data_IF_630024787376
#
_entry.id   IF_630024787376
#
_cell.length_a   1.000
_cell.length_b   1.000
_cell.length_c   1.000
_cell.angle_alpha   90.00
_cell.angle_beta   90.00
_cell.angle_gamma   90.00
#
_symmetry.space_group_name_H-M   'P 1'
#
loop_
_entity.id
_entity.type
_entity.pdbx_description
1 polymer ?
#
# COMPACT_ATOMS: atom_id res chain seq x y z
N UNK A 1 48.36 49.64 67.75
CA UNK A 1 49.93 49.74 67.23
C UNK A 1 50.37 48.94 67.64
N UNK A 2 50.80 47.73 66.23
CA UNK A 2 51.95 46.96 66.40
C UNK A 2 52.11 46.14 66.83
N UNK A 3 52.49 44.62 66.98
CA UNK A 3 52.52 43.83 65.70
C UNK A 3 52.76 41.88 66.07
N UNK A 4 51.48 41.41 65.83
CA UNK A 4 51.82 39.93 66.25
C UNK A 4 52.55 39.18 64.78
N UNK A 5 53.79 38.58 64.81
CA UNK A 5 54.85 37.83 63.57
C UNK A 5 54.12 36.68 63.59
N UNK A 6 53.56 36.52 62.15
CA UNK A 6 53.67 35.46 61.05
C UNK A 6 53.96 34.09 61.82
N UNK A 7 53.24 33.08 61.30
CA UNK A 7 53.56 31.36 60.14
C UNK A 7 52.97 31.47 59.70
N UNK A 8 53.33 31.45 58.31
CA UNK A 8 52.36 30.94 57.43
C UNK A 8 53.38 29.50 56.50
N UNK A 9 52.51 28.73 56.92
CA UNK A 9 53.15 27.31 56.03
C UNK A 9 52.32 27.48 54.85
N UNK A 10 53.19 27.45 53.80
CA UNK A 10 52.92 26.73 52.63
C UNK A 10 53.79 26.14 51.87
N UNK A 11 53.53 24.83 52.22
CA UNK A 11 54.34 23.64 51.70
C UNK A 11 53.82 23.39 50.04
N UNK A 12 54.53 24.44 49.21
CA UNK A 12 53.92 23.53 47.53
C UNK A 12 54.88 22.67 47.20
N UNK A 13 54.34 21.28 47.10
CA UNK A 13 55.25 20.46 46.92
C UNK A 13 54.64 20.19 45.12
N UNK A 14 55.75 20.37 44.33
CA UNK A 14 55.61 20.39 42.64
C UNK A 14 54.96 18.77 42.75
N UNK A 15 53.77 18.74 42.48
CA UNK A 15 53.32 18.02 41.52
C UNK A 15 53.77 17.79 40.08
N UNK A 16 54.74 16.95 39.69
CA UNK A 16 55.17 17.02 38.30
C UNK A 16 53.82 16.69 37.14
N UNK A 17 53.17 17.59 36.76
CA UNK A 17 52.49 17.09 35.44
C UNK A 17 52.76 16.29 34.40
N UNK A 18 52.98 15.12 34.79
CA UNK A 18 52.66 14.23 33.71
C UNK A 18 51.32 14.13 32.50
N UNK A 19 51.92 15.20 31.23
CA UNK A 19 50.97 15.07 30.20
C UNK A 19 51.10 13.45 29.53
N UNK A 20 50.14 13.13 30.21
CA UNK A 20 49.23 11.54 29.43
C UNK A 20 48.98 12.43 28.28
N UNK A 21 49.28 12.31 27.15
CA UNK A 21 48.62 12.72 25.44
C UNK A 21 48.08 11.23 25.38
N UNK A 22 46.90 11.80 26.03
CA UNK A 22 45.81 10.46 25.48
C UNK A 22 45.79 10.26 23.64
N UNK A 23 46.11 9.62 23.39
CA UNK A 23 46.21 9.37 22.11
C UNK A 23 44.30 8.82 22.14
N UNK A 24 43.51 9.93 21.59
CA UNK A 24 42.46 9.41 21.24
C UNK A 24 42.42 8.47 19.65
N UNK A 25 42.18 7.40 20.02
CA UNK A 25 42.24 6.78 18.65
C UNK A 25 41.09 7.49 18.20
N UNK A 26 41.38 8.02 16.93
CA UNK A 26 40.24 8.32 16.16
C UNK A 26 39.65 6.60 15.26
N UNK A 27 38.64 6.32 16.01
CA UNK A 27 37.56 5.65 16.07
C UNK A 27 37.72 5.46 14.58
N UNK A 28 37.88 4.99 13.30
CA UNK A 28 37.68 5.20 12.23
C UNK A 28 36.10 4.41 12.50
N UNK A 29 35.13 4.96 12.25
CA UNK A 29 33.74 4.90 12.27
C UNK A 29 33.50 4.06 10.83
N UNK A 30 33.21 2.38 11.14
CA UNK A 30 33.09 1.44 10.29
C UNK A 30 31.74 1.68 9.98
N UNK A 31 31.27 2.87 8.90
CA UNK A 31 29.97 2.61 8.01
C UNK A 31 29.28 1.27 8.42
N UNK A 32 28.19 0.48 9.31
CA UNK A 32 27.51 0.19 9.51
C UNK A 32 26.39 -0.22 8.42
N UNK A 33 25.92 -1.41 8.00
CA UNK A 33 24.78 -1.54 7.18
C UNK A 33 23.70 -1.61 7.89
N UNK A 34 22.25 -1.02 7.33
CA UNK A 34 21.19 -1.51 7.27
C UNK A 34 20.39 -1.75 6.65
N UNK A 35 19.62 -3.13 6.72
CA UNK A 35 18.99 -3.28 5.58
C UNK A 35 17.41 -3.02 6.53
N UNK A 36 16.61 -2.57 5.38
CA UNK A 36 14.68 -2.68 5.95
C UNK A 36 14.50 -3.40 4.48
N UNK A 37 13.20 -3.95 4.89
CA UNK A 37 12.28 -4.59 3.69
C UNK A 37 10.80 -4.23 4.37
N UNK A 38 10.48 -3.72 3.25
CA UNK A 38 8.96 -3.58 3.36
C UNK A 38 8.02 -4.92 2.26
N UNK A 39 6.74 -4.89 3.43
CA UNK A 39 6.17 -6.31 3.16
C UNK A 39 4.85 -5.69 3.37
N UNK A 40 4.05 -5.25 2.69
CA UNK A 40 2.46 -5.21 1.93
C UNK A 40 1.20 -6.32 2.27
N UNK A 41 0.78 -6.23 3.00
CA UNK A 41 -0.50 -7.62 3.32
C UNK A 41 -2.03 -7.28 2.69
N UNK A 42 -1.74 -7.67 1.18
CA UNK A 42 -2.80 -7.66 1.26
C UNK A 42 -4.24 -8.48 1.92
N UNK A 43 -5.29 -7.62 2.62
CA UNK A 43 -5.97 -8.06 3.46
C UNK A 43 -7.63 -8.48 2.50
N UNK A 44 -8.16 -9.24 2.79
CA UNK A 44 -9.84 -9.16 2.49
C UNK A 44 -10.51 -10.12 3.69
N UNK A 45 -11.30 -9.86 4.50
CA UNK A 45 -11.95 -10.09 5.35
C UNK A 45 -13.14 -11.09 5.01
N UNK A 46 -13.40 -12.29 5.34
CA UNK A 46 -14.21 -13.23 4.36
C UNK A 46 -15.46 -12.91 5.18
N UNK A 47 -16.80 -12.75 4.18
CA UNK A 47 -18.10 -13.16 5.19
C UNK A 47 -18.11 -14.54 6.14
N UNK A 48 -19.23 -13.81 7.00
CA UNK A 48 -19.36 -15.01 8.35
C UNK A 48 -19.95 -16.62 7.40
N UNK A 49 -19.15 -17.51 7.53
CA UNK A 49 -20.14 -18.64 6.80
C UNK A 49 -19.48 -19.30 5.68
N UNK A 50 -17.86 -18.23 5.15
CA UNK A 50 -17.84 -18.59 4.16
C UNK A 50 -17.48 -20.04 4.12
N UNK A 51 -17.79 -21.26 2.67
CA UNK A 51 -16.88 -21.96 2.22
C UNK A 51 -15.41 -22.47 2.58
N UNK A 52 -15.19 -23.78 3.12
CA UNK A 52 -13.87 -23.87 2.76
C UNK A 52 -13.49 -23.98 1.68
N UNK A 53 -13.86 -24.31 0.64
CA UNK A 53 -13.81 -24.24 -1.17
C UNK A 53 -13.59 -22.80 -1.34
N UNK A 54 -13.85 -21.88 -0.75
CA UNK A 54 -13.29 -20.53 -0.94
C UNK A 54 -12.00 -20.28 -0.77
N UNK A 55 -11.79 -20.92 0.76
CA UNK A 55 -10.43 -20.60 1.71
C UNK A 55 -9.42 -21.73 1.01
N UNK A 56 -9.61 -22.52 0.59
CA UNK A 56 -8.61 -23.97 -0.12
C UNK A 56 -8.63 -22.98 -1.77
N UNK A 57 -8.87 -22.62 -2.30
CA UNK A 57 -8.73 -21.82 -3.42
C UNK A 57 -7.79 -20.36 -3.34
N UNK A 58 -8.47 -19.68 -2.27
CA UNK A 58 -7.24 -18.32 -2.34
C UNK A 58 -5.55 -19.11 -1.91
N UNK A 59 -5.52 -20.42 -0.91
CA UNK A 59 -4.27 -20.82 -0.35
C UNK A 59 -4.16 -21.37 -1.23
N UNK A 60 -4.38 -21.77 -2.23
CA UNK A 60 -3.76 -22.65 -3.35
C UNK A 60 -2.96 -21.26 -4.25
N UNK A 61 -3.66 -20.12 -4.12
CA UNK A 61 -3.14 -19.26 -5.35
C UNK A 61 -2.03 -18.16 -4.49
N UNK A 62 -1.34 -18.69 -3.33
CA UNK A 62 -0.11 -18.65 -2.33
C UNK A 62 -1.23 -17.13 -1.52
N UNK A 63 -2.55 -17.16 -0.94
CA UNK A 63 -2.76 -16.24 -0.15
C UNK A 63 -2.77 -17.19 1.55
N UNK A 64 -3.07 -16.71 2.61
CA UNK A 64 -2.93 -17.55 3.88
C UNK A 64 -4.52 -16.87 4.79
N UNK A 65 -4.54 -18.07 5.15
CA UNK A 65 -6.01 -18.02 5.99
C UNK A 65 -5.39 -17.49 7.11
N UNK A 66 -5.89 -16.63 8.12
CA UNK A 66 -6.12 -16.51 9.25
C UNK A 66 -7.83 -16.16 10.13
N UNK A 67 -7.88 -17.94 10.61
CA UNK A 67 -8.94 -18.62 11.33
C UNK A 67 -9.04 -17.65 12.47
N UNK A 68 -8.26 -16.74 13.19
CA UNK A 68 -8.70 -15.58 14.56
C UNK A 68 -9.14 -14.27 14.28
N UNK A 69 -9.29 -14.09 12.47
CA UNK A 69 -9.41 -12.82 12.24
C UNK A 69 -10.41 -13.13 10.79
N UNK A 70 -10.90 -13.91 10.64
CA UNK A 70 -11.34 -14.48 9.49
C UNK A 70 -10.84 -13.68 8.13
N UNK A 71 -9.70 -13.49 7.88
CA UNK A 71 -8.99 -12.79 6.98
C UNK A 71 -8.27 -14.21 5.96
N UNK A 72 -8.33 -13.34 4.85
CA UNK A 72 -7.52 -14.19 3.76
C UNK A 72 -6.22 -12.99 3.53
N UNK A 73 -4.81 -13.07 3.67
CA UNK A 73 -3.72 -12.32 3.58
C UNK A 73 -2.95 -12.83 2.28
N UNK A 74 -2.41 -11.95 1.44
CA UNK A 74 -1.46 -12.23 0.69
C UNK A 74 0.10 -11.05 0.78
N UNK A 75 1.13 -11.64 1.32
CA UNK A 75 2.15 -10.79 1.39
C UNK A 75 2.94 -10.61 -0.36
N UNK A 76 3.07 -9.25 -0.16
CA UNK A 76 3.48 -8.12 -1.70
C UNK A 76 4.73 -7.43 -1.13
N UNK A 77 6.01 -7.51 -2.20
CA UNK A 77 6.73 -6.35 -2.31
C UNK A 77 6.50 -5.89 -3.46
N UNK A 78 6.99 -4.51 -3.41
CA UNK A 78 6.70 -3.43 -4.77
C UNK A 78 8.66 -2.83 -5.00
N UNK A 79 9.08 -2.88 -5.74
CA UNK A 79 9.72 -2.10 -6.63
C UNK A 79 9.90 -0.32 -6.34
N UNK A 80 10.57 0.34 -5.85
CA UNK A 80 10.52 1.90 -5.79
C UNK A 80 9.18 2.36 -5.08
N UNK A 81 9.47 2.01 -3.92
CA UNK A 81 8.68 2.37 -2.87
C UNK A 81 9.65 3.32 -1.88
N UNK A 82 8.91 4.46 -1.54
CA UNK A 82 9.73 5.40 -0.99
C UNK A 82 10.04 4.69 0.71
N UNK A 83 11.21 4.86 0.96
CA UNK A 83 11.48 4.24 2.54
C UNK A 83 12.33 5.37 3.21
N UNK A 84 12.20 5.99 4.15
CA UNK A 84 13.03 7.06 4.49
C UNK A 84 13.93 6.37 5.94
N UNK A 85 14.82 6.57 5.85
CA UNK A 85 15.65 6.34 6.91
C UNK A 85 16.83 7.49 7.43
N UNK A 86 16.54 7.97 8.70
CA UNK A 86 17.08 9.15 9.35
C UNK A 86 17.14 10.02 8.06
N UNK A 87 15.65 10.86 7.92
CA UNK A 87 15.62 11.10 7.02
C UNK A 87 15.51 11.41 5.51
N UNK A 88 16.53 10.50 4.85
CA UNK A 88 17.65 10.13 3.90
C UNK A 88 16.47 9.12 2.75
N UNK A 89 15.87 9.73 1.76
CA UNK A 89 14.85 9.17 1.11
C UNK A 89 15.45 8.16 0.04
N UNK A 90 15.23 6.59 0.00
CA UNK A 90 15.74 5.45 -0.71
C UNK A 90 14.25 4.99 -1.26
N UNK A 91 14.32 3.86 -2.47
CA UNK A 91 13.62 3.35 -3.23
C UNK A 91 13.82 1.67 -3.18
N UNK A 92 12.69 1.21 -2.80
CA UNK A 92 13.14 -0.56 -2.70
C UNK A 92 13.23 -1.00 -4.24
N UNK A 93 13.96 -2.05 -4.07
CA UNK A 93 14.64 -2.65 -5.37
C UNK A 93 13.14 -3.55 -5.37
N UNK A 94 13.04 -4.43 -6.67
CA UNK A 94 12.32 -5.71 -6.89
C UNK A 94 11.99 -6.33 -5.39
N UNK A 95 12.42 -6.91 -4.72
CA UNK A 95 12.81 -7.59 -3.31
C UNK A 95 11.92 -6.87 -2.46
N UNK A 96 11.41 -5.27 -1.96
CA UNK A 96 10.92 -4.44 -1.19
C UNK A 96 12.00 -4.27 -0.63
N UNK A 97 13.22 -4.31 -0.72
CA UNK A 97 14.38 -4.35 0.19
C UNK A 97 15.74 -3.13 0.01
N UNK A 98 15.75 -2.06 0.91
CA UNK A 98 16.63 -0.98 1.33
C UNK A 98 17.95 -1.58 1.57
N UNK A 99 19.18 -1.57 1.02
CA UNK A 99 20.76 -1.66 1.96
C UNK A 99 21.38 -0.18 1.79
N UNK A 100 21.75 0.15 2.76
CA UNK A 100 22.13 1.68 3.20
C UNK A 100 23.22 1.38 4.29
N UNK A 101 24.12 2.20 4.35
CA UNK A 101 25.30 2.62 4.96
C UNK A 101 24.80 3.48 5.63
N UNK A 102 25.07 3.85 7.05
CA UNK A 102 24.92 4.77 8.02
C UNK A 102 26.05 5.10 8.84
N UNK A 103 26.21 6.29 8.93
CA UNK A 103 27.18 6.84 10.27
C UNK A 103 26.97 6.10 11.71
N UNK A 104 25.62 5.84 11.97
CA UNK A 104 25.66 5.21 13.37
C UNK A 104 26.49 3.57 13.74
N UNK A 105 26.60 3.40 14.62
CA UNK A 105 27.05 2.00 15.25
C UNK A 105 26.47 1.09 15.75
N UNK A 106 27.07 0.17 15.70
CA UNK A 106 26.04 -1.28 16.28
C UNK A 106 25.31 -0.73 17.31
N UNK A 107 23.89 -1.22 17.62
CA UNK A 107 23.02 -0.82 18.70
C UNK A 107 22.68 0.78 18.63
N UNK A 108 22.90 1.65 17.79
CA UNK A 108 22.53 3.07 17.93
C UNK A 108 20.96 2.70 17.11
N UNK A 109 20.35 3.44 17.24
CA UNK A 109 18.84 3.47 16.82
C UNK A 109 18.60 4.19 15.40
N UNK A 110 18.28 3.73 14.28
CA UNK A 110 17.73 4.28 13.23
C UNK A 110 16.44 4.54 13.20
N UNK A 111 15.62 6.27 12.76
CA UNK A 111 14.26 6.30 12.40
C UNK A 111 14.18 5.39 11.10
N UNK A 112 12.72 5.19 10.66
CA UNK A 112 12.20 3.98 9.57
C UNK A 112 11.61 4.84 9.08
N UNK A 113 10.69 5.15 8.57
CA UNK A 113 9.29 5.92 8.23
C UNK A 113 9.28 5.56 6.30
N UNK A 114 7.91 4.72 6.28
CA UNK A 114 7.27 4.15 4.97
C UNK A 114 6.36 5.21 4.96
N UNK A 115 6.24 4.98 3.07
CA UNK A 115 4.41 5.68 2.92
C UNK A 115 3.24 4.55 3.16
N UNK A 116 1.95 4.51 3.49
CA UNK A 116 1.13 4.39 4.29
C UNK A 116 0.44 4.05 2.71
N UNK A 117 -0.02 2.85 2.57
CA UNK A 117 -0.93 3.09 1.15
C UNK A 117 -2.40 2.30 1.68
N UNK A 118 -3.54 2.73 0.77
CA UNK A 118 -4.65 2.47 0.93
C UNK A 118 -5.52 2.58 -0.29
N UNK A 119 -6.04 1.03 -0.11
CA UNK A 119 -7.04 0.70 -1.37
C UNK A 119 -8.69 1.12 -0.95
N UNK A 120 -8.29 2.85 -0.40
CA UNK A 120 -9.86 3.07 0.10
C UNK A 120 -9.32 4.69 -0.21
N UNK A 121 -9.68 5.35 -0.65
CA UNK A 121 -10.05 6.87 -0.57
C UNK A 121 -10.97 7.35 -1.17
N UNK A 122 -11.97 7.75 0.11
CA UNK A 122 -12.85 8.69 0.26
C UNK A 122 -12.30 9.57 1.38
N UNK A 123 -11.12 10.39 1.11
CA UNK A 123 -10.69 11.85 1.76
C UNK A 123 -9.12 11.91 1.81
N UNK A 124 -8.96 12.67 1.35
CA UNK A 124 -7.66 13.33 0.80
C UNK A 124 -6.61 14.09 2.51
N UNK A 125 -7.29 13.34 2.96
CA UNK A 125 -6.62 13.33 4.49
C UNK A 125 -5.39 11.83 5.34
N UNK A 126 -5.94 10.77 4.61
CA UNK A 126 -5.27 9.68 4.76
C UNK A 126 -3.57 9.84 4.10
N UNK A 127 -3.99 10.01 2.58
CA UNK A 127 -2.59 10.01 1.57
C UNK A 127 -1.05 10.37 1.86
N UNK A 128 -1.38 10.79 3.31
CA UNK A 128 0.11 11.76 3.38
C UNK A 128 0.68 11.01 4.80
N UNK A 129 -0.13 9.63 5.47
CA UNK A 129 0.41 9.18 6.57
C UNK A 129 1.72 8.30 6.52
N UNK A 130 3.08 8.69 7.16
CA UNK A 130 3.47 7.65 7.02
C UNK A 130 3.65 6.19 8.08
N UNK A 131 4.05 5.42 8.27
CA UNK A 131 4.38 4.43 9.30
C UNK A 131 5.88 4.89 9.98
N UNK A 132 5.95 5.01 10.87
CA UNK A 132 7.44 5.33 11.77
C UNK A 132 7.74 4.29 12.90
N UNK A 133 9.18 4.03 12.47
CA UNK A 133 9.46 2.52 13.76
C UNK A 133 10.79 3.14 13.76
N UNK A 134 11.23 2.55 14.91
CA UNK A 134 12.47 2.41 14.94
C UNK A 134 13.21 1.15 15.16
N UNK A 135 14.42 1.54 14.82
CA UNK A 135 15.54 0.05 15.06
C UNK A 135 16.79 0.12 15.65
N UNK A 136 17.16 -0.92 16.03
CA UNK A 136 18.37 -0.71 16.21
C UNK A 136 19.71 -1.24 15.02
N UNK A 137 20.69 -0.18 14.67
CA UNK A 137 21.96 -0.83 13.57
C UNK A 137 22.38 -2.05 13.80
N UNK A 138 22.01 -2.95 13.38
CA UNK A 138 22.77 -4.33 13.04
C UNK A 138 22.59 -5.09 11.93
N UNK A 139 23.52 -6.44 11.83
CA UNK A 139 23.22 -6.88 10.67
C UNK A 139 22.01 -7.68 10.05
N UNK A 140 21.01 -7.45 11.17
CA UNK A 140 19.40 -7.85 11.13
C UNK A 140 18.79 -7.27 10.15
N UNK A 141 17.96 -7.84 9.03
CA UNK A 141 16.92 -7.66 8.04
C UNK A 141 15.90 -6.42 9.17
N UNK A 142 15.50 -5.27 9.02
CA UNK A 142 14.27 -4.70 9.56
C UNK A 142 13.09 -5.08 8.76
N UNK A 143 12.30 -5.62 9.13
CA UNK A 143 11.12 -5.50 8.18
C UNK A 143 9.61 -4.73 8.76
N UNK A 144 9.42 -3.99 7.96
CA UNK A 144 8.61 -3.19 7.97
C UNK A 144 7.30 -3.55 7.47
N UNK A 145 6.37 -4.04 8.23
CA UNK A 145 5.01 -4.64 7.67
C UNK A 145 3.83 -3.41 7.68
N UNK A 146 2.92 -3.80 6.81
CA UNK A 146 1.91 -2.59 6.27
C UNK A 146 0.82 -3.59 5.39
N UNK A 147 -0.65 -3.28 6.33
CA UNK A 147 -1.96 -4.60 5.90
C UNK A 147 -2.60 -3.51 5.41
N UNK A 148 -3.15 -3.81 3.82
CA UNK A 148 -3.85 -2.81 3.35
C UNK A 148 -5.27 -3.83 2.95
N UNK A 149 -6.25 -2.69 3.48
CA UNK A 149 -7.40 -3.74 3.72
C UNK A 149 -8.35 -3.40 2.22
N UNK A 150 -8.60 -4.89 1.25
CA UNK A 150 -9.03 -4.67 -0.21
C UNK A 150 -10.67 -4.90 -0.30
N UNK A 151 -11.22 -4.99 0.99
CA UNK A 151 -12.60 -4.83 1.40
C UNK A 151 -13.45 -3.98 0.90
N UNK A 152 -12.88 -2.38 1.40
CA UNK A 152 -13.35 -1.56 0.17
C UNK A 152 -13.21 -1.64 -1.59
N UNK A 153 -12.22 -1.96 -1.67
CA UNK A 153 -12.17 -2.21 -3.40
C UNK A 153 -13.17 -3.31 -3.86
N UNK A 154 -13.39 -4.29 -3.41
CA UNK A 154 -14.19 -5.35 -3.37
C UNK A 154 -15.61 -4.80 -3.19
N UNK A 155 -16.05 -3.58 -2.01
CA UNK A 155 -17.09 -3.19 -1.74
C UNK A 155 -17.41 -1.58 -2.69
N UNK A 156 -16.72 -1.04 -3.66
CA UNK A 156 -17.47 -0.08 -3.93
C UNK A 156 -17.30 -0.30 -5.39
N UNK A 157 -18.11 -0.98 -6.10
CA UNK A 157 -18.91 -1.70 -7.20
C UNK A 157 -20.35 -0.96 -7.41
N UNK A 158 -21.07 -1.04 -6.43
CA UNK A 158 -22.59 -0.70 -6.43
C UNK A 158 -22.82 1.35 -5.66
N UNK A 159 -21.52 0.93 -4.78
CA UNK A 159 -21.77 2.85 -4.08
C UNK A 159 -21.75 3.95 -5.12
N UNK A 160 -22.37 4.03 -6.14
CA UNK A 160 -23.02 4.89 -6.64
C UNK A 160 -24.73 5.19 -6.13
N UNK A 161 -25.29 5.59 -4.91
CA UNK A 161 -26.07 5.76 -4.65
C UNK A 161 -27.21 6.55 -5.70
N UNK A 162 -28.24 5.91 -5.85
CA UNK A 162 -29.28 5.96 -6.81
C UNK A 162 -30.01 6.98 -5.88
N UNK A 163 -29.63 8.40 -5.96
CA UNK A 163 -30.67 9.94 -5.89
C UNK A 163 -31.30 9.30 -7.05
N UNK A 164 -32.72 9.48 -6.76
CA UNK A 164 -33.88 9.37 -7.79
C UNK A 164 -33.94 10.59 -8.02
N UNK A 165 -33.58 10.59 -9.39
CA UNK A 165 -34.24 12.01 -10.30
C UNK A 165 -34.83 11.75 -11.08
N UNK A 166 -36.46 12.12 -10.86
CA UNK A 166 -37.02 11.57 -10.88
C UNK A 166 -37.53 12.44 -12.38
N UNK A 167 -37.75 11.79 -13.60
CA UNK A 167 -37.67 12.74 -15.21
C UNK A 167 -38.69 13.62 -15.20
N UNK A 168 -38.27 14.78 -14.82
CA UNK A 168 -38.65 16.37 -15.85
C UNK A 168 -37.70 16.95 -16.82
N UNK A 169 -38.58 16.72 -18.01
CA UNK A 169 -38.50 17.72 -19.07
C UNK A 169 -36.91 18.66 -19.78
N UNK A 170 -37.39 17.81 -21.04
CA UNK A 170 -36.19 18.47 -22.17
C UNK A 170 -36.24 20.39 -22.26
N UNK A 171 -35.72 20.86 -22.28
CA UNK A 171 -35.33 22.46 -22.90
C UNK A 171 -34.23 23.16 -22.88
N UNK A 172 -33.62 22.89 -24.50
CA UNK A 172 -32.90 23.87 -25.01
C UNK A 172 -31.86 24.55 -24.06
N UNK A 173 -30.21 24.81 -25.04
CA UNK A 173 -29.33 25.76 -24.67
C UNK A 173 -28.33 26.58 -24.11
N UNK A 174 -27.17 26.30 -23.94
CA UNK A 174 -25.85 27.15 -23.84
C UNK A 174 -25.43 26.55 -22.95
N UNK A 175 -23.92 26.67 -23.49
CA UNK A 175 -22.92 26.13 -22.69
C UNK A 175 -22.53 27.33 -22.21
N UNK A 176 -22.28 27.50 -20.84
CA UNK A 176 -20.97 28.58 -20.01
C UNK A 176 -19.97 27.43 -19.49
N UNK A 177 -19.09 28.37 -19.32
CA UNK A 177 -17.64 27.27 -18.88
C UNK A 177 -17.77 27.94 -17.81
N UNK A 178 -18.04 27.49 -16.66
CA UNK A 178 -17.23 27.45 -15.09
C UNK A 178 -18.09 26.42 -14.22
N UNK A 179 -17.35 25.95 -13.46
CA UNK A 179 -17.46 25.25 -12.38
C UNK A 179 -18.61 24.04 -12.64
N UNK A 180 -17.89 22.42 -12.80
CA UNK A 180 -18.45 21.67 -11.96
C UNK A 180 -16.89 20.77 -11.09
N UNK A 181 -17.03 20.91 -10.10
CA UNK A 181 -16.72 20.40 -8.57
C UNK A 181 -17.40 19.00 -8.73
N UNK A 182 -17.01 18.16 -10.03
CA UNK A 182 -17.88 17.08 -10.40
C UNK A 182 -17.40 15.59 -8.81
N UNK A 183 -18.17 15.41 -8.39
CA UNK A 183 -18.40 14.39 -7.67
C UNK A 183 -18.35 13.24 -8.49
N UNK A 184 -17.45 12.24 -8.41
CA UNK A 184 -16.58 11.38 -8.71
C UNK A 184 -17.63 10.17 -8.54
N UNK A 185 -18.98 9.94 -8.62
CA UNK A 185 -20.02 9.25 -8.40
C UNK A 185 -19.17 7.67 -9.41
N UNK A 186 -18.60 6.93 -8.67
CA UNK A 186 -18.25 5.52 -9.22
C UNK A 186 -19.20 4.30 -8.85
N UNK A 187 -20.41 4.59 -9.28
CA UNK A 187 -20.91 3.67 -9.96
C UNK A 187 -20.18 2.84 -11.26
N UNK A 188 -19.78 1.60 -11.60
CA UNK A 188 -19.62 1.42 -12.67
C UNK A 188 -20.67 1.77 -13.43
N UNK A 189 -20.43 3.16 -14.30
CA UNK A 189 -21.92 3.38 -15.56
C UNK A 189 -22.07 1.80 -16.24
N UNK A 190 -23.22 1.82 -16.37
CA UNK A 190 -23.38 0.27 -16.96
C UNK A 190 -23.72 -1.35 -16.86
N UNK A 191 -23.65 -1.44 -15.64
CA UNK A 191 -23.92 -3.09 -14.72
C UNK A 191 -24.74 -3.22 -13.90
N UNK A 192 -25.86 -3.98 -14.26
CA UNK A 192 -26.97 -4.54 -13.25
C UNK A 192 -26.36 -5.44 -12.20
N UNK A 193 -26.75 -5.53 -11.27
CA UNK A 193 -26.21 -6.36 -10.39
C UNK A 193 -26.46 -8.12 -10.79
N UNK A 194 -25.07 -8.70 -10.65
CA UNK A 194 -25.31 -10.31 -11.26
C UNK A 194 -25.04 -10.27 -13.01
N UNK A 195 -24.98 -8.80 -13.54
CA UNK A 195 -24.86 -8.88 -14.66
C UNK A 195 -23.28 -9.69 -15.26
N UNK A 196 -23.30 -10.85 -16.50
CA UNK A 196 -22.42 -11.01 -17.47
C UNK A 196 -21.88 -9.80 -18.26
N UNK A 197 -21.29 -9.40 -18.49
CA UNK A 197 -20.76 -8.67 -19.44
C UNK A 197 -20.24 -9.29 -20.66
N UNK A 198 -20.52 -8.37 -21.72
CA UNK A 198 -20.16 -8.88 -22.76
C UNK A 198 -18.45 -8.87 -23.09
N UNK A 199 -17.80 -9.58 -23.81
CA UNK A 199 -16.74 -9.44 -24.09
C UNK A 199 -16.71 -8.11 -24.70
N UNK A 200 -15.10 -7.53 -24.56
CA UNK A 200 -14.67 -6.15 -24.69
C UNK A 200 -15.76 -4.82 -24.01
N UNK A 201 -16.30 -5.10 -23.54
CA UNK A 201 -17.40 -4.31 -23.22
C UNK A 201 -16.28 -3.04 -21.81
N UNK A 202 -16.71 -1.74 -22.16
CA UNK A 202 -15.81 -0.81 -21.07
C UNK A 202 -16.29 -1.57 -19.08
N UNK A 203 -15.19 -1.13 -19.09
CA UNK A 203 -15.84 -1.29 -17.23
C UNK A 203 -14.58 -0.80 -16.41
N UNK A 204 -15.24 -0.63 -15.14
CA UNK A 204 -14.13 0.27 -14.19
C UNK A 204 -12.80 -0.46 -14.09
N UNK A 205 -12.75 -1.54 -13.55
CA UNK A 205 -11.67 -2.38 -13.52
C UNK A 205 -12.49 -4.14 -14.15
N UNK A 206 -11.15 -4.78 -14.30
CA UNK A 206 -11.62 -6.02 -14.77
C UNK A 206 -10.87 -7.38 -12.96
N UNK A 207 -12.42 -6.81 -11.71
CA UNK A 207 -11.66 -7.40 -10.57
C UNK A 207 -12.85 -8.34 -10.40
N UNK A 208 -13.21 -8.90 -11.40
CA UNK A 208 -14.14 -9.73 -11.00
C UNK A 208 -14.30 -11.37 -12.64
N UNK A 209 -13.14 -11.32 -13.26
CA UNK A 209 -12.51 -11.79 -14.33
C UNK A 209 -11.96 -12.96 -14.14
N UNK A 210 -11.87 -13.20 -12.97
CA UNK A 210 -10.81 -14.56 -12.39
C UNK A 210 -11.29 -15.60 -12.78
N UNK A 211 -10.60 -16.72 -13.27
CA UNK A 211 -11.02 -17.81 -14.00
C UNK A 211 -11.94 -19.03 -13.22
N UNK A 212 -11.79 -19.13 -11.85
CA UNK A 212 -12.33 -20.12 -10.72
C UNK A 212 -14.17 -19.00 -10.84
N UNK A 213 -14.10 -18.12 -10.84
CA UNK A 213 -15.27 -17.38 -10.51
C UNK A 213 -16.47 -17.58 -11.65
N UNK A 214 -17.95 -17.01 -11.86
CA UNK A 214 -18.46 -16.97 -12.71
C UNK A 214 -18.71 -15.52 -13.40
N UNK A 215 -17.74 -14.81 -13.26
CA UNK A 215 -17.37 -13.55 -14.13
C UNK A 215 -18.68 -12.75 -13.86
N UNK A 216 -20.00 -12.38 -13.09
CA UNK A 216 -20.78 -11.64 -13.19
C UNK A 216 -20.17 -10.58 -12.31
N UNK A 217 -20.34 -9.26 -12.32
CA UNK A 217 -20.55 -8.11 -11.45
C UNK A 217 -21.58 -8.14 -10.24
N UNK A 218 -21.05 -7.76 -9.06
CA UNK A 218 -21.95 -8.25 -8.12
C UNK A 218 -21.53 -6.73 -7.17
N UNK A 219 -23.23 -6.14 -7.19
CA UNK A 219 -23.22 -4.91 -6.48
C UNK A 219 -23.01 -5.15 -5.15
N UNK A 220 -23.48 -6.05 -5.00
CA UNK A 220 -22.98 -6.40 -3.12
C UNK A 220 -21.81 -7.12 -3.23
N UNK A 221 -21.08 -7.15 -2.11
CA UNK A 221 -19.81 -6.48 -2.28
C UNK A 221 -18.27 -7.46 -2.35
N UNK A 222 -18.69 -7.99 -0.52
CA UNK A 222 -17.94 -8.83 -0.36
C UNK A 222 -18.56 -10.35 -0.37
N UNK A 223 -19.59 -10.38 -1.29
CA UNK A 223 -20.29 -11.86 -1.29
C UNK A 223 -19.31 -12.79 -1.20
N UNK A 224 -19.67 -14.10 -0.92
CA UNK A 224 -18.34 -15.62 -1.20
C UNK A 224 -18.44 -15.55 -2.82
N UNK A 225 -19.09 -15.06 -3.73
CA UNK A 225 -19.55 -14.71 -5.32
C UNK A 225 -18.25 -13.88 -5.66
N UNK A 226 -18.59 -12.55 -5.61
CA UNK A 226 -17.65 -11.63 -5.35
C UNK A 226 -15.98 -11.96 -5.30
N UNK A 227 -15.66 -12.30 -3.97
CA UNK A 227 -14.73 -12.64 -3.46
C UNK A 227 -14.01 -13.60 -4.73
N UNK A 228 -15.11 -14.54 -4.62
CA UNK A 228 -14.57 -15.71 -6.00
C UNK A 228 -13.80 -15.42 -7.45
N UNK A 229 -14.97 -14.48 -6.96
CA UNK A 229 -14.44 -13.65 -8.95
C UNK A 229 -13.03 -12.87 -8.92
N UNK A 230 -12.62 -12.39 -7.97
CA UNK A 230 -11.66 -11.62 -7.17
C UNK A 230 -10.89 -12.17 -7.81
N UNK A 231 -10.57 -13.68 -7.06
CA UNK A 231 -9.26 -14.26 -7.10
C UNK A 231 -8.74 -14.56 -8.84
N UNK A 232 -7.42 -14.41 -8.77
CA UNK A 232 -6.54 -14.24 -10.23
C UNK A 232 -7.35 -13.52 -11.29
N UNK A 233 -8.03 -12.19 -10.77
CA UNK A 233 -8.81 -11.36 -11.75
C UNK A 233 -7.76 -10.99 -12.38
N UNK A 234 -7.65 -9.67 -13.33
CA UNK A 234 -6.51 -8.69 -13.60
C UNK A 234 -6.52 -7.99 -12.58
N UNK A 235 -7.62 -7.95 -11.86
CA UNK A 235 -7.09 -6.35 -10.46
C UNK A 235 -5.95 -7.32 -8.97
N UNK A 236 -6.25 -8.35 -9.16
CA UNK A 236 -5.90 -9.13 -7.76
C UNK A 236 -4.22 -9.27 -8.26
N UNK A 237 -4.00 -9.89 -9.70
CA UNK A 237 -2.30 -10.14 -9.98
C UNK A 237 -2.04 -8.50 -10.32
N UNK A 238 -2.66 -7.39 -10.76
CA UNK A 238 -2.10 -5.92 -10.81
C UNK A 238 -2.54 -5.28 -9.44
N UNK A 239 -2.55 -5.86 -8.63
CA UNK A 239 -2.32 -4.89 -7.27
C UNK A 239 -1.48 -6.14 -6.46
N UNK A 240 -0.62 -6.98 -6.54
CA UNK A 240 0.44 -7.86 -6.20
C UNK A 240 1.22 -7.72 -7.13
N UNK A 241 1.52 -6.33 -8.15
CA UNK A 241 2.71 -6.08 -8.78
C UNK A 241 2.91 -4.58 -9.09
N UNK A 242 1.42 -3.63 -8.38
CA UNK A 242 1.62 -2.33 -8.58
C UNK A 242 0.71 -1.77 -7.59
N UNK A 243 1.18 -0.28 -6.94
CA UNK A 243 0.48 -0.28 -6.16
C UNK A 243 -0.55 1.19 -6.71
N UNK A 244 -0.76 1.42 -8.65
CA UNK A 244 -1.22 2.02 -9.23
C UNK A 244 -2.79 2.05 -9.22
N UNK A 245 -3.12 0.51 -8.83
CA UNK A 245 -4.68 0.05 -8.80
C UNK A 245 -5.14 0.46 -7.23
N UNK A 246 -4.05 0.88 -6.30
CA UNK A 246 -5.01 0.82 -5.55
C UNK A 246 -5.50 2.50 -5.59
N UNK A 247 -5.44 3.65 -6.30
CA UNK A 247 -6.18 4.75 -6.31
C UNK A 247 -7.97 4.66 -7.00
N UNK A 248 -8.33 2.98 -7.16
CA UNK A 248 -8.77 3.42 -8.36
C UNK A 248 -10.67 3.75 -7.95
N UNK A 249 -10.81 3.73 -6.26
CA UNK A 249 -11.63 3.96 -5.92
C UNK A 249 -11.15 5.85 -4.84
N UNK A 250 -10.45 6.32 -5.71
CA UNK A 250 -10.09 8.16 -5.12
C UNK A 250 -10.03 9.03 -6.01
N UNK A 251 -10.06 9.95 -5.80
CA UNK A 251 -10.92 11.37 -6.78
C UNK A 251 -9.52 11.16 -8.15
N UNK A 252 -8.53 10.33 -8.22
CA UNK A 252 -7.64 10.07 -9.32
C UNK A 252 -7.62 8.97 -9.82
N UNK A 253 -8.44 8.07 -9.99
CA UNK A 253 -8.02 6.58 -10.33
C UNK A 253 -7.59 6.03 -11.29
N UNK A 254 -6.54 5.10 -11.74
CA UNK A 254 -5.73 4.79 -12.56
C UNK A 254 -6.51 3.64 -13.66
N UNK A 255 -7.94 3.30 -12.79
CA UNK A 255 -8.89 2.33 -13.36
C UNK A 255 -10.16 3.01 -13.15
N UNK A 256 -11.11 3.25 -14.26
CA UNK A 256 -11.95 3.62 -14.34
C UNK A 256 -12.89 3.61 -15.55
N UNK A 257 -14.00 3.25 -14.95
CA UNK A 257 -15.21 3.32 -16.43
C UNK A 257 -15.18 4.47 -17.24
N UNK A 258 -14.77 5.81 -16.83
CA UNK A 258 -14.90 6.73 -17.95
C UNK A 258 -13.26 7.85 -17.13
N UNK A 259 -12.95 8.52 -17.79
CA UNK A 259 -12.85 8.31 -19.34
C UNK A 259 -12.47 7.05 -19.86
N UNK A 260 -12.87 6.86 -21.35
CA UNK A 260 -12.02 5.85 -22.27
C UNK A 260 -10.81 5.35 -21.85
N UNK A 261 -9.98 6.47 -21.77
CA UNK A 261 -8.57 6.13 -21.60
C UNK A 261 -8.21 5.60 -20.33
N UNK A 262 -8.89 5.66 -19.38
CA UNK A 262 -9.22 4.81 -17.90
C UNK A 262 -9.17 3.19 -18.00
N UNK A 263 -10.34 3.04 -18.86
CA UNK A 263 -10.84 1.72 -18.64
C UNK A 263 -10.09 0.29 -18.35
N UNK A 264 -10.52 -0.60 -17.42
CA UNK A 264 -9.92 -1.84 -17.57
C UNK A 264 -8.41 -1.44 -17.20
N UNK A 265 -7.89 -0.37 -16.46
CA UNK A 265 -6.07 -0.18 -17.42
C UNK A 265 -5.61 -0.70 -16.69
N UNK A 266 -5.97 -1.51 -15.21
CA UNK A 266 -5.06 -2.31 -14.19
C UNK A 266 -4.87 -3.93 -14.89
N UNK A 267 -5.72 -4.01 -16.25
CA UNK A 267 -5.15 -5.39 -17.09
C UNK A 267 -4.35 -5.10 -18.17
N UNK A 268 -3.96 -3.27 -18.40
CA UNK A 268 -2.44 -3.14 -18.90
C UNK A 268 -1.39 -3.54 -18.22
N UNK A 269 -1.23 -3.72 -17.23
CA UNK A 269 0.39 -4.15 -15.98
C UNK A 269 0.25 -5.87 -15.93
N UNK A 270 -0.52 -6.38 -16.39
CA UNK A 270 -0.59 -7.81 -16.50
C UNK A 270 -0.66 -8.30 -17.93
N UNK A 271 -0.77 -7.32 -18.78
CA UNK A 271 -0.45 -7.65 -20.13
C UNK A 271 -1.67 -7.66 -20.77
N UNK A 272 -2.86 -7.69 -20.42
CA UNK A 272 -4.31 -8.08 -20.67
C UNK A 272 -5.25 -6.83 -21.02
N UNK A 273 -6.15 -7.44 -21.74
CA UNK A 273 -7.03 -6.38 -23.04
C UNK A 273 -8.06 -5.43 -21.83
N UNK A 274 -8.00 -4.26 -22.17
CA UNK A 274 -8.70 -2.90 -21.40
C UNK A 274 -10.52 -3.09 -21.24
N UNK A 275 -11.20 -4.23 -21.94
CA UNK A 275 -12.24 -4.01 -22.22
C UNK A 275 -12.68 -5.70 -20.95
N UNK A 276 -13.55 -5.81 -20.80
CA UNK A 276 -13.87 -6.89 -19.91
C UNK A 276 -13.71 -7.97 -21.14
N UNK A 277 -13.17 -9.13 -20.22
CA UNK A 277 -12.81 -10.78 -20.83
C UNK A 277 -12.76 -11.97 -19.48
N UNK A 278 -13.23 -12.89 -19.58
CA UNK A 278 -13.38 -13.31 -18.23
C UNK A 278 -11.92 -14.42 -18.60
N UNK A 279 -11.34 -15.11 -17.55
CA UNK A 279 -10.51 -15.91 -17.50
C UNK A 279 -10.53 -17.25 -17.84
N UNK A 280 -10.40 -18.05 -18.51
CA UNK A 280 -10.60 -20.07 -19.07
C UNK A 280 -9.49 -20.93 -18.17
N UNK A 281 -8.48 -20.35 -17.39
CA UNK A 281 -7.32 -21.06 -17.07
C UNK A 281 -6.84 -20.24 -15.84
N UNK A 282 -5.69 -21.15 -15.50
CA UNK A 282 -4.69 -19.83 -14.42
C UNK A 282 -4.29 -18.86 -14.96
N UNK A 283 -4.55 -17.92 -14.90
CA UNK A 283 -4.47 -16.63 -15.68
C UNK A 283 -4.03 -16.38 -16.79
N UNK A 284 -5.29 -17.23 -17.57
CA UNK A 284 -5.35 -17.21 -18.70
C UNK A 284 -6.95 -16.28 -18.90
N UNK A 285 -6.63 -15.56 -19.93
CA UNK A 285 -7.86 -14.54 -20.72
C UNK A 285 -8.48 -15.38 -21.68
N UNK A 286 -9.93 -15.37 -21.85
CA UNK A 286 -10.78 -15.86 -23.24
C UNK A 286 -9.92 -15.23 -24.21
N UNK A 287 -9.97 -15.94 -25.26
CA UNK A 287 -9.75 -15.15 -26.44
C UNK A 287 -11.19 -14.99 -27.71
#
# INVERSE_FOLDING_TARGET
MKLLKTITILFLALMSVTSTRAFAEEATQENQNVTVQSIKHLVITLPENSDSSLIDMYENGGWEYNPTTNQLQKPVTYEGLEIEVDNKVYNTDENGVVSLSTEKNAGEEVTIESEQLSASEKDVKESNQKLSTTADVSDETVVVEEYINLNHLLNSMGDGQTDEVTDEEAHDATLTQDEQVGELKAAAPYLDNKQLPSRGRAIHCNRFNGYLGDGRYYSNEASPSAIRNFFQSDCDVSLARSTKCYADYGSNPYCAAKPSTKNGHCGVIVGHARGYHKHTGWFSPSK
#
